data_IF_076211070832
#
_entry.id   IF_076211070832
#
_cell.length_a   1.000
_cell.length_b   1.000
_cell.length_c   1.000
_cell.angle_alpha   90.00
_cell.angle_beta   90.00
_cell.angle_gamma   90.00
#
_symmetry.space_group_name_H-M   'P 1'
#
loop_
_entity.id
_entity.type
_entity.pdbx_description
1 polymer ?
#
# COMPACT_ATOMS: atom_id res chain seq x y z
N UNK A 1 21.07 -10.05 31.99
CA UNK A 1 20.57 -8.50 31.35
C UNK A 1 19.84 -8.56 30.24
N UNK A 2 18.16 -7.79 30.56
CA UNK A 2 17.08 -7.65 29.29
C UNK A 2 17.83 -6.80 27.99
N UNK A 3 18.19 -7.59 27.05
CA UNK A 3 18.17 -7.27 25.33
C UNK A 3 17.34 -5.86 25.65
N UNK A 4 17.86 -4.51 25.27
CA UNK A 4 16.74 -3.51 24.89
C UNK A 4 16.38 -3.52 23.49
N UNK A 5 14.83 -3.33 23.38
CA UNK A 5 14.51 -3.32 21.66
C UNK A 5 15.38 -2.37 20.89
N UNK A 6 15.52 -2.82 20.07
CA UNK A 6 16.03 -2.06 18.53
C UNK A 6 15.81 -0.61 18.50
N UNK A 7 14.05 -0.68 18.81
CA UNK A 7 13.16 0.77 18.55
C UNK A 7 13.90 1.61 19.23
N UNK A 8 15.15 1.68 19.78
CA UNK A 8 15.69 2.97 20.93
C UNK A 8 16.48 3.96 20.44
N UNK A 9 17.22 5.30 20.02
CA UNK A 9 17.83 6.13 19.16
C UNK A 9 19.11 5.71 19.36
N UNK A 10 19.56 5.27 20.96
CA UNK A 10 21.05 4.83 21.29
C UNK A 10 20.97 2.81 20.84
N UNK A 11 20.48 2.15 20.54
CA UNK A 11 20.51 1.11 20.56
C UNK A 11 20.64 0.97 18.71
N UNK A 12 19.71 1.91 17.90
CA UNK A 12 19.67 1.75 16.11
C UNK A 12 21.20 2.43 16.14
N UNK A 13 21.91 3.60 16.97
CA UNK A 13 22.62 3.85 16.44
C UNK A 13 24.43 2.81 16.86
N UNK A 14 24.30 2.25 18.13
CA UNK A 14 25.19 1.39 18.23
C UNK A 14 25.17 -0.02 17.10
N UNK A 15 24.20 -0.33 16.50
CA UNK A 15 24.12 -1.33 15.41
C UNK A 15 24.50 -0.58 14.34
N UNK A 16 24.53 0.61 13.81
CA UNK A 16 24.71 1.71 12.63
C UNK A 16 26.32 1.79 12.64
N UNK A 17 27.19 2.07 13.79
CA UNK A 17 28.22 2.00 13.84
C UNK A 17 28.95 0.49 14.05
N UNK A 18 28.36 -0.72 14.80
CA UNK A 18 28.64 -1.67 14.80
C UNK A 18 29.33 -2.23 13.50
N UNK A 19 28.60 -1.99 12.62
CA UNK A 19 28.05 -2.31 11.03
C UNK A 19 28.84 -1.62 9.97
N UNK A 20 29.09 -0.31 10.47
CA UNK A 20 29.69 0.73 9.63
C UNK A 20 28.63 1.05 8.46
N UNK A 21 27.20 0.85 8.91
CA UNK A 21 26.49 1.47 7.80
C UNK A 21 25.60 2.74 7.74
N UNK A 22 25.65 3.04 5.94
CA UNK A 22 25.51 4.23 5.60
C UNK A 22 24.17 3.74 4.78
N UNK A 23 23.28 5.07 4.93
CA UNK A 23 22.10 5.10 4.71
C UNK A 23 22.19 5.55 2.99
N UNK A 24 21.49 4.48 2.74
CA UNK A 24 20.85 4.68 0.78
C UNK A 24 19.66 5.64 0.63
N UNK A 25 20.02 7.26 0.08
CA UNK A 25 18.57 7.80 0.16
C UNK A 25 17.73 7.44 -1.18
N UNK A 26 18.25 6.64 -2.14
CA UNK A 26 17.95 6.35 -2.97
C UNK A 26 17.31 5.10 -3.02
N UNK A 27 17.05 4.41 -1.84
CA UNK A 27 15.93 3.10 -1.07
C UNK A 27 15.48 3.76 0.05
N UNK A 28 15.30 5.01 0.07
CA UNK A 28 14.25 5.70 1.02
C UNK A 28 14.53 4.83 2.62
N UNK A 29 15.73 5.07 2.98
CA UNK A 29 15.96 4.39 4.60
C UNK A 29 15.74 5.37 5.59
N UNK A 30 14.63 4.88 6.18
CA UNK A 30 14.16 5.74 7.26
C UNK A 30 13.64 4.69 8.20
N UNK A 31 14.89 4.59 9.33
CA UNK A 31 14.30 3.52 10.41
C UNK A 31 13.65 4.11 11.44
N UNK A 32 12.28 3.61 12.49
CA UNK A 32 11.22 4.28 12.97
C UNK A 32 12.80 3.81 14.43
N UNK A 33 12.89 4.60 15.63
CA UNK A 33 12.97 4.51 16.44
C UNK A 33 12.44 4.65 17.84
N UNK A 34 11.09 5.09 17.37
CA UNK A 34 10.29 4.93 18.63
C UNK A 34 9.17 4.09 18.36
N UNK A 35 9.83 3.36 20.27
CA UNK A 35 8.50 2.10 20.40
C UNK A 35 7.17 2.30 20.76
N UNK A 36 6.73 3.84 20.97
CA UNK A 36 5.26 3.60 21.35
C UNK A 36 4.44 3.68 19.99
N UNK A 37 5.31 4.32 18.90
CA UNK A 37 4.35 4.40 17.42
C UNK A 37 4.59 2.44 17.16
N UNK A 38 5.13 2.01 17.19
CA UNK A 38 5.71 0.31 17.07
C UNK A 38 4.30 0.12 18.02
N UNK A 39 4.00 -0.19 19.40
CA UNK A 39 3.27 -0.41 19.79
C UNK A 39 1.61 0.08 19.30
N UNK A 40 1.56 1.40 18.60
CA UNK A 40 0.18 1.41 18.27
C UNK A 40 0.49 1.01 16.56
N UNK A 41 0.95 0.67 15.99
CA UNK A 41 0.93 -0.52 14.57
C UNK A 41 0.71 -1.75 14.97
N UNK A 42 1.19 -2.44 16.35
CA UNK A 42 0.77 -3.42 16.59
C UNK A 42 -0.51 -3.82 17.02
N UNK A 43 -1.05 -2.85 18.07
CA UNK A 43 -2.26 -2.88 18.41
C UNK A 43 -3.68 -2.63 17.13
N UNK A 44 -3.26 -1.84 16.63
CA UNK A 44 -4.00 -1.59 15.18
C UNK A 44 -4.17 -3.05 14.44
N UNK A 45 -2.87 -3.51 14.02
CA UNK A 45 -2.67 -4.53 13.36
C UNK A 45 -4.15 -5.79 13.73
N UNK A 46 -3.68 -5.85 15.06
CA UNK A 46 -4.65 -7.04 15.47
C UNK A 46 -3.81 -8.41 15.73
N UNK A 47 -2.68 -8.41 15.20
CA UNK A 47 -1.98 -9.74 14.88
C UNK A 47 -1.78 -10.29 15.87
N UNK A 48 -2.35 -12.00 16.08
CA UNK A 48 -1.86 -12.88 17.01
C UNK A 48 -0.96 -14.16 16.93
N UNK A 49 -0.60 -14.97 17.83
CA UNK A 49 -0.15 -16.38 17.80
C UNK A 49 -0.56 -17.55 16.96
N UNK A 50 -1.66 -16.66 15.53
CA UNK A 50 -2.57 -17.37 14.81
C UNK A 50 -2.29 -16.51 13.40
N UNK A 51 -1.61 -15.46 13.68
CA UNK A 51 -1.59 -14.70 11.96
C UNK A 51 -0.19 -14.70 12.03
N UNK A 52 0.29 -15.03 10.90
CA UNK A 52 1.29 -14.87 9.73
C UNK A 52 1.22 -13.09 9.14
N UNK A 53 2.84 -12.13 9.16
CA UNK A 53 2.86 -11.07 8.59
C UNK A 53 3.72 -11.27 7.73
N UNK A 54 3.30 -10.45 6.77
CA UNK A 54 4.25 -10.34 5.41
C UNK A 54 5.00 -8.42 5.91
N UNK A 55 6.04 -8.61 6.14
CA UNK A 55 6.69 -6.84 6.03
C UNK A 55 7.56 -6.80 5.01
N UNK A 56 7.46 -5.36 4.54
CA UNK A 56 8.70 -4.71 3.78
C UNK A 56 9.22 -3.86 3.92
N UNK A 57 10.89 -4.30 3.94
CA UNK A 57 11.64 -2.98 4.33
C UNK A 57 12.16 -3.56 5.75
N UNK A 58 12.35 -4.51 6.46
CA UNK A 58 12.56 -4.56 7.66
C UNK A 58 13.68 -3.41 8.37
N UNK A 59 14.72 -2.91 7.75
CA UNK A 59 15.66 -2.05 7.60
C UNK A 59 16.51 -2.38 9.19
N UNK A 60 16.83 -2.40 10.08
CA UNK A 60 17.25 -2.71 11.11
C UNK A 60 16.91 -3.84 12.03
N UNK A 61 15.49 -4.04 11.68
CA UNK A 61 14.27 -5.21 12.45
C UNK A 61 13.81 -4.28 13.87
N UNK A 62 13.38 -2.78 13.76
CA UNK A 62 12.94 -2.34 14.56
C UNK A 62 11.51 -3.23 14.98
N UNK A 63 10.73 -3.54 13.63
CA UNK A 63 8.95 -3.43 13.48
C UNK A 63 9.29 -5.01 13.30
N UNK A 64 10.20 -5.69 12.79
CA UNK A 64 10.03 -6.83 13.13
C UNK A 64 10.27 -7.86 14.19
N UNK A 65 10.95 -7.10 15.01
CA UNK A 65 11.54 -7.63 16.38
C UNK A 65 9.78 -7.95 17.08
N UNK A 66 9.17 -6.42 17.27
CA UNK A 66 7.88 -6.29 18.00
C UNK A 66 6.59 -7.37 16.97
N UNK A 67 6.80 -7.35 15.87
CA UNK A 67 6.14 -8.03 15.11
C UNK A 67 6.36 -10.12 15.23
N UNK A 68 7.25 -10.52 15.69
CA UNK A 68 7.86 -11.41 16.10
C UNK A 68 7.46 -12.05 17.24
N UNK A 69 7.34 -11.31 18.18
CA UNK A 69 6.77 -11.27 19.77
C UNK A 69 5.48 -11.56 20.04
N UNK A 70 4.68 -10.77 19.05
CA UNK A 70 3.10 -10.76 18.75
C UNK A 70 2.88 -11.80 17.78
N UNK A 71 3.22 -11.89 16.78
CA UNK A 71 2.70 -12.85 15.38
C UNK A 71 3.17 -14.90 15.87
N UNK A 72 2.19 -15.61 14.99
CA UNK A 72 2.95 -17.06 14.62
C UNK A 72 4.18 -16.68 13.75
N UNK A 73 4.70 -16.31 12.75
CA UNK A 73 5.44 -16.08 11.76
C UNK A 73 5.54 -14.59 11.20
N UNK A 74 6.75 -14.40 10.91
CA UNK A 74 7.25 -13.34 10.04
C UNK A 74 7.73 -13.27 8.75
N UNK A 75 7.28 -13.09 7.72
CA UNK A 75 8.10 -12.79 6.42
C UNK A 75 8.32 -11.65 5.95
N UNK A 76 9.65 -11.23 5.93
CA UNK A 76 10.21 -9.89 5.77
C UNK A 76 10.95 -9.86 4.25
N UNK A 77 10.58 -9.11 3.47
CA UNK A 77 11.31 -8.61 2.04
C UNK A 77 12.23 -7.84 2.50
N UNK A 78 13.37 -7.88 1.69
CA UNK A 78 14.63 -6.85 2.42
C UNK A 78 15.44 -7.11 1.17
N UNK A 79 15.30 -6.11 0.46
CA UNK A 79 16.20 -5.71 -0.95
C UNK A 79 17.74 -4.84 -0.90
N UNK A 80 18.08 -4.36 0.45
CA UNK A 80 19.30 -4.01 0.99
C UNK A 80 20.21 -5.19 1.83
N UNK A 81 21.09 -5.66 0.68
CA UNK A 81 21.61 -7.36 1.01
C UNK A 81 23.03 -6.89 2.78
N UNK A 82 23.41 -5.43 2.61
CA UNK A 82 23.46 -4.85 3.47
C UNK A 82 23.19 -4.95 5.04
N UNK A 83 21.64 -5.19 4.63
CA UNK A 83 20.98 -5.34 6.17
C UNK A 83 21.35 -7.04 6.47
N UNK A 84 21.62 -7.90 5.59
CA UNK A 84 20.81 -9.55 5.59
C UNK A 84 21.84 -10.12 7.30
N UNK A 85 23.04 -9.35 7.17
CA UNK A 85 24.01 -10.15 8.29
C UNK A 85 23.15 -8.70 9.43
N UNK A 86 23.05 -7.83 9.52
CA UNK A 86 22.39 -6.83 10.65
C UNK A 86 21.17 -7.88 11.13
N UNK A 87 20.54 -7.86 10.31
CA UNK A 87 18.96 -8.43 10.33
C UNK A 87 19.48 -10.34 10.76
N UNK A 88 20.20 -10.82 10.66
CA UNK A 88 20.33 -12.20 11.23
C UNK A 88 21.03 -12.40 12.60
N UNK A 89 21.92 -10.90 12.71
CA UNK A 89 22.16 -10.96 14.95
C UNK A 89 21.38 -10.46 15.45
N UNK A 90 20.81 -9.23 15.02
CA UNK A 90 19.50 -8.68 15.57
C UNK A 90 18.34 -9.40 15.50
N UNK A 91 17.84 -9.95 15.24
CA UNK A 91 16.56 -11.17 15.00
C UNK A 91 16.69 -12.56 15.25
N UNK A 92 18.29 -12.70 15.88
CA UNK A 92 18.50 -14.24 15.97
C UNK A 92 17.82 -14.99 17.58
N UNK A 93 17.41 -13.97 18.08
CA UNK A 93 16.59 -14.73 19.10
C UNK A 93 15.14 -15.30 18.91
N UNK A 94 14.51 -14.40 17.62
CA UNK A 94 13.79 -14.67 17.25
C UNK A 94 13.44 -15.99 16.25
N UNK A 95 12.99 -17.27 16.28
CA UNK A 95 12.69 -18.29 15.30
C UNK A 95 12.09 -18.71 14.14
N UNK A 96 10.48 -17.09 14.42
CA UNK A 96 10.03 -17.39 13.26
C UNK A 96 9.81 -16.13 13.02
N UNK A 97 11.24 -15.86 12.39
CA UNK A 97 11.40 -15.03 11.23
C UNK A 97 11.96 -15.72 10.14
N UNK A 98 11.40 -15.42 9.07
CA UNK A 98 12.11 -16.07 7.84
C UNK A 98 12.60 -13.64 7.13
N UNK A 99 13.78 -13.87 6.48
CA UNK A 99 14.29 -12.71 6.17
C UNK A 99 14.48 -13.04 4.33
N UNK A 100 14.01 -12.45 3.46
CA UNK A 100 14.13 -12.95 1.84
C UNK A 100 14.82 -11.70 1.39
N UNK A 101 16.15 -11.98 1.27
CA UNK A 101 16.58 -10.67 0.58
C UNK A 101 16.20 -10.67 -1.17
N UNK A 102 15.80 -9.63 -1.43
CA UNK A 102 14.83 -9.80 -2.54
C UNK A 102 13.69 -8.75 -3.26
N UNK A 103 13.68 -7.96 -4.28
CA UNK A 103 12.87 -7.13 -4.21
C UNK A 103 11.50 -7.24 -4.18
N UNK A 104 10.67 -6.98 -3.61
CA UNK A 104 9.23 -7.28 -3.55
C UNK A 104 8.08 -7.28 -4.44
N UNK A 105 8.69 -6.29 -5.53
CA UNK A 105 8.08 -5.92 -6.56
C UNK A 105 8.45 -6.75 -8.13
N UNK A 106 9.58 -7.56 -7.04
CA UNK A 106 9.95 -8.82 -8.23
C UNK A 106 9.82 -10.28 -7.94
N UNK A 107 9.56 -10.24 -6.55
CA UNK A 107 9.52 -11.83 -5.76
C UNK A 107 8.32 -12.29 -6.30
N UNK A 108 7.80 -13.71 -5.90
CA UNK A 108 7.05 -14.55 -6.18
C UNK A 108 6.26 -14.71 -4.88
N UNK A 109 5.21 -13.73 -4.60
CA UNK A 109 4.62 -13.31 -3.04
C UNK A 109 4.06 -14.47 -2.24
N UNK A 110 3.57 -14.75 -3.86
CA UNK A 110 2.38 -16.22 -3.24
C UNK A 110 3.32 -17.28 -3.04
N UNK A 111 4.14 -17.73 -4.00
CA UNK A 111 4.99 -19.09 -3.63
C UNK A 111 5.68 -18.53 -2.12
N UNK A 112 5.87 -17.36 -1.80
CA UNK A 112 6.59 -17.38 -0.32
C UNK A 112 5.64 -16.93 0.58
N UNK A 113 4.66 -17.08 0.16
CA UNK A 113 3.20 -17.13 1.36
C UNK A 113 2.65 -18.81 1.56
N UNK A 114 2.72 -18.82 0.23
CA UNK A 114 2.61 -20.91 0.66
C UNK A 114 3.72 -21.64 1.36
N UNK A 115 4.77 -21.19 1.40
CA UNK A 115 6.10 -21.90 1.79
C UNK A 115 6.31 -21.47 3.28
N UNK A 116 5.98 -20.32 3.65
CA UNK A 116 6.57 -19.84 4.52
C UNK A 116 5.23 -19.35 5.73
N UNK A 117 4.20 -19.46 4.82
CA UNK A 117 2.75 -19.04 5.96
C UNK A 117 1.58 -19.34 5.75
N UNK A 118 1.66 -21.44 5.42
CA UNK A 118 0.89 -21.79 4.67
C UNK A 118 0.09 -22.10 5.99
N UNK A 119 0.58 -22.38 7.34
CA UNK A 119 -0.56 -22.69 8.40
C UNK A 119 -0.66 -21.72 9.43
N UNK A 120 -0.49 -20.63 8.95
CA UNK A 120 -1.58 -18.96 9.61
C UNK A 120 -2.47 -19.38 9.64
N UNK A 121 -3.30 -19.05 10.41
CA UNK A 121 -4.50 -18.99 10.12
C UNK A 121 -5.48 -17.46 9.19
N UNK A 122 -4.46 -16.67 9.36
CA UNK A 122 -4.72 -15.23 8.88
C UNK A 122 -3.61 -14.31 8.62
N UNK A 123 -3.57 -13.91 7.52
CA UNK A 123 -2.09 -13.22 7.28
C UNK A 123 -2.65 -11.55 6.91
N UNK A 124 -1.52 -10.92 7.75
CA UNK A 124 -1.39 -9.41 8.15
C UNK A 124 -0.10 -9.09 7.11
N UNK A 125 -0.61 -7.67 6.44
CA UNK A 125 0.62 -6.73 5.76
C UNK A 125 0.83 -5.74 7.15
N UNK A 126 2.19 -5.62 7.57
CA UNK A 126 2.61 -5.03 9.07
C UNK A 126 4.14 -4.22 8.21
N UNK A 127 4.06 -2.76 7.94
CA UNK A 127 4.99 -2.19 7.32
C UNK A 127 5.10 -1.29 7.66
N UNK A 128 6.73 -0.58 7.82
CA UNK A 128 7.11 0.84 6.93
C UNK A 128 7.67 1.00 5.84
N UNK A 129 6.85 1.23 5.20
CA UNK A 129 6.75 1.20 3.58
C UNK A 129 7.93 2.08 3.12
N UNK A 130 8.88 2.02 2.39
CA UNK A 130 9.77 2.89 1.67
C UNK A 130 8.95 3.51 0.80
N UNK A 131 9.01 5.15 1.26
CA UNK A 131 8.14 6.35 0.32
C UNK A 131 8.60 6.06 -1.57
N UNK A 132 9.53 5.85 -1.90
CA UNK A 132 9.62 6.23 -3.13
C UNK A 132 9.14 5.09 -3.93
N UNK A 133 8.28 4.28 -3.45
CA UNK A 133 7.93 2.83 -4.14
C UNK A 133 6.59 2.68 -3.20
N UNK A 134 6.05 3.32 -2.35
CA UNK A 134 4.54 2.68 -1.40
C UNK A 134 3.18 2.10 -2.18
N UNK A 135 3.29 3.25 -3.13
CA UNK A 135 2.26 2.95 -4.05
C UNK A 135 2.09 2.04 -5.12
N UNK A 136 3.17 1.70 -5.62
CA UNK A 136 3.66 -0.07 -6.24
C UNK A 136 3.20 -0.73 -5.62
N UNK A 137 4.07 -1.44 -3.95
CA UNK A 137 4.00 -2.08 -3.22
C UNK A 137 2.49 -2.41 -3.38
N UNK A 138 1.42 -1.97 -2.59
CA UNK A 138 0.28 -1.65 -2.17
C UNK A 138 -0.73 -2.19 -3.71
N UNK A 139 -0.20 -2.14 -4.65
CA UNK A 139 -0.93 -2.20 -5.62
C UNK A 139 -0.74 -3.70 -6.14
N UNK A 140 0.58 -3.98 -6.13
CA UNK A 140 1.16 -5.06 -6.59
C UNK A 140 0.55 -6.26 -5.56
N UNK A 141 0.67 -5.83 -3.97
CA UNK A 141 0.12 -6.72 -3.25
C UNK A 141 -1.29 -7.48 -3.02
N UNK A 142 -2.21 -6.18 -3.27
CA UNK A 142 -3.86 -6.11 -3.47
C UNK A 142 -4.24 -6.76 -5.03
N UNK A 143 -3.79 -6.40 -5.76
CA UNK A 143 -4.23 -7.20 -7.27
C UNK A 143 -3.77 -8.75 -7.52
N UNK A 144 -2.82 -9.22 -6.13
CA UNK A 144 -2.28 -10.87 -6.55
C UNK A 144 -3.28 -11.53 -6.09
N UNK A 145 -3.67 -12.47 -6.10
CA UNK A 145 -4.21 -13.47 -5.89
C UNK A 145 -3.94 -14.33 -4.57
N UNK A 146 -3.72 -13.29 -3.21
CA UNK A 146 -3.06 -13.84 -1.88
C UNK A 146 -4.34 -13.46 -1.02
N UNK A 147 -4.39 -14.65 -0.03
CA UNK A 147 -5.00 -14.35 1.31
C UNK A 147 -5.15 -13.64 2.52
N UNK A 148 -4.47 -12.02 2.15
CA UNK A 148 -4.42 -10.88 2.86
C UNK A 148 -5.72 -10.74 3.37
N UNK A 149 -5.82 -10.95 4.64
CA UNK A 149 -6.75 -10.25 5.68
C UNK A 149 -6.68 -9.16 5.46
N UNK A 150 -5.34 -8.28 5.62
CA UNK A 150 -5.80 -6.23 5.63
C UNK A 150 -3.97 -6.10 6.06
N UNK A 151 -4.06 -4.89 5.91
CA UNK A 151 -2.80 -3.95 6.12
C UNK A 151 -2.82 -2.81 7.21
N UNK A 152 -1.87 -2.54 8.15
CA UNK A 152 -1.34 -2.25 8.64
C UNK A 152 0.17 -1.26 8.48
N UNK A 153 -0.10 -0.39 7.71
CA UNK A 153 1.50 0.45 6.68
C UNK A 153 1.42 1.87 7.32
N UNK A 154 3.14 2.04 7.55
CA UNK A 154 3.07 3.41 7.48
C UNK A 154 4.17 3.73 6.46
N UNK A 155 3.27 5.27 6.13
CA UNK A 155 3.59 5.88 4.59
C UNK A 155 3.99 7.27 5.06
N UNK A 156 4.30 7.85 3.77
CA UNK A 156 4.24 9.70 3.62
C UNK A 156 3.01 9.86 4.11
N UNK A 157 2.63 10.63 4.50
CA UNK A 157 0.95 11.36 5.11
C UNK A 157 0.05 11.77 3.82
N UNK A 158 0.97 12.42 2.87
CA UNK A 158 -0.01 12.89 1.69
C UNK A 158 -0.62 11.67 0.91
N UNK A 159 0.59 10.31 1.32
CA UNK A 159 0.08 9.30 0.13
C UNK A 159 -1.04 8.60 1.22
N UNK A 160 -1.09 8.45 2.30
CA UNK A 160 -1.92 7.75 3.16
C UNK A 160 -3.28 8.19 3.17
N UNK A 161 -3.34 10.02 2.86
CA UNK A 161 -4.69 10.68 2.70
C UNK A 161 -4.76 10.18 1.34
N UNK A 162 -4.08 9.81 0.64
CA UNK A 162 -5.20 9.35 -1.16
C UNK A 162 -5.96 8.25 -1.28
N UNK A 163 -5.60 7.28 0.29
CA UNK A 163 -5.57 5.74 0.12
C UNK A 163 -7.38 6.14 0.96
N UNK A 164 -7.20 6.97 1.99
CA UNK A 164 -8.77 7.26 2.74
C UNK A 164 -9.46 8.75 2.09
N UNK A 165 -9.12 8.88 0.98
CA UNK A 165 -9.79 9.95 0.63
C UNK A 165 -11.00 9.85 0.23
N UNK A 166 -11.88 10.92 0.42
CA UNK A 166 -13.14 11.04 0.00
C UNK A 166 -13.52 11.77 -1.36
N UNK A 167 -14.86 11.47 -1.96
CA UNK A 167 -14.93 11.84 -2.86
C UNK A 167 -15.31 13.76 -3.08
N UNK A 168 -14.67 13.93 -4.24
CA UNK A 168 -14.71 15.48 -3.90
C UNK A 168 -13.29 16.59 -3.73
N UNK A 169 -12.61 15.48 -3.18
CA UNK A 169 -11.41 15.95 -2.21
C UNK A 169 -10.01 16.49 -3.03
N UNK A 170 -9.16 17.13 -2.64
CA UNK A 170 -7.94 17.06 -2.83
C UNK A 170 -7.32 15.94 -3.18
N UNK A 171 -7.29 14.96 -2.59
CA UNK A 171 -6.59 13.82 -2.66
C UNK A 171 -7.45 12.99 -3.01
N UNK A 172 -8.41 12.76 -3.40
CA UNK A 172 -9.24 11.63 -4.18
C UNK A 172 -7.98 10.78 -5.42
N UNK A 173 -8.08 10.16 -6.32
CA UNK A 173 -7.92 10.07 -7.21
C UNK A 173 -7.68 8.22 -7.45
N UNK A 174 -7.25 8.04 -7.84
CA UNK A 174 -7.22 6.50 -8.95
C UNK A 174 -6.20 5.56 -7.77
N UNK A 175 -5.89 6.11 -6.90
CA UNK A 175 -5.41 4.76 -5.60
C UNK A 175 -6.19 5.07 -4.86
N UNK A 176 -7.32 5.90 -4.10
CA UNK A 176 -8.92 5.71 -3.74
C UNK A 176 -9.49 4.74 -3.84
N UNK A 177 -9.74 4.65 -5.11
CA UNK A 177 -10.78 3.52 -5.93
C UNK A 177 -9.84 2.74 -5.94
N UNK A 178 -8.72 1.64 -5.92
CA UNK A 178 -8.71 1.08 -5.88
C UNK A 178 -8.21 0.16 -4.63
N UNK A 179 -7.86 1.07 -3.84
CA UNK A 179 -7.59 0.62 -2.29
C UNK A 179 -9.46 0.42 -1.79
N UNK A 180 -9.63 1.28 -1.81
CA UNK A 180 -11.80 1.54 -1.05
C UNK A 180 -12.25 0.08 -2.11
N UNK A 181 -11.92 -0.33 -3.27
CA UNK A 181 -12.81 -1.96 -4.15
C UNK A 181 -12.06 -2.60 -3.13
N UNK A 182 -10.83 -2.60 -3.03
CA UNK A 182 -10.67 -4.33 -2.22
C UNK A 182 -10.68 -3.77 -0.59
N UNK A 183 -10.57 -2.83 0.25
CA UNK A 183 -10.57 -2.75 1.59
C UNK A 183 -10.89 -1.33 2.18
N UNK A 184 -11.48 -1.77 3.32
CA UNK A 184 -11.53 -0.91 4.08
C UNK A 184 -10.74 0.06 4.63
N UNK A 185 -11.21 1.44 4.49
CA UNK A 185 -9.89 2.54 4.49
C UNK A 185 -10.18 2.95 6.13
N UNK A 186 -9.12 3.32 7.67
CA UNK A 186 -9.19 4.05 8.36
C UNK A 186 -7.92 4.35 8.48
N UNK A 187 -7.58 5.47 8.84
CA UNK A 187 -6.30 6.47 9.50
C UNK A 187 -6.39 5.67 11.07
N UNK A 188 -4.87 5.49 11.18
CA UNK A 188 -4.94 4.95 12.66
C UNK A 188 -4.32 6.07 13.14
N UNK A 189 -3.01 6.51 13.23
CA UNK A 189 -2.43 7.49 13.56
C UNK A 189 -1.61 8.63 12.54
N UNK A 190 -1.32 9.87 12.86
CA UNK A 190 -0.37 10.60 12.40
C UNK A 190 1.24 10.40 13.00
N UNK A 191 2.36 10.13 12.49
CA UNK A 191 3.72 9.99 12.69
C UNK A 191 4.75 11.09 12.46
N UNK A 192 5.33 11.71 13.63
CA UNK A 192 6.09 13.24 13.43
C UNK A 192 7.58 12.53 12.76
N UNK A 193 8.20 13.21 12.05
CA UNK A 193 9.09 13.01 10.98
C UNK A 193 10.40 12.86 11.96
N UNK A 194 10.49 13.42 13.31
CA UNK A 194 11.39 13.15 14.48
C UNK A 194 11.39 11.48 14.94
N UNK A 195 10.30 10.58 14.76
CA UNK A 195 10.76 9.48 15.43
C UNK A 195 11.53 8.39 14.34
N UNK A 196 12.06 8.99 13.42
CA UNK A 196 12.60 8.60 12.19
C UNK A 196 14.30 8.83 12.27
N UNK A 197 15.27 7.71 12.04
CA UNK A 197 16.66 7.86 11.77
C UNK A 197 17.11 6.93 10.19
N UNK A 198 17.97 8.13 9.28
CA UNK A 198 17.39 9.70 9.86
C UNK A 198 16.12 10.24 9.54
N UNK A 199 16.06 11.58 9.50
CA UNK A 199 14.48 12.08 10.05
C UNK A 199 13.74 12.31 8.18
N UNK A 200 12.18 11.98 7.85
CA UNK A 200 12.40 12.13 6.12
C UNK A 200 12.23 13.62 6.21
N UNK A 201 11.75 14.05 5.21
CA UNK A 201 11.30 15.69 4.43
C UNK A 201 9.81 16.06 5.10
N UNK A 202 9.24 15.05 5.34
CA UNK A 202 7.66 15.08 5.43
C UNK A 202 7.31 14.00 6.77
N UNK A 203 6.40 14.15 7.48
CA UNK A 203 5.28 13.54 7.99
C UNK A 203 4.49 12.09 7.98
N UNK A 204 4.45 11.94 8.10
CA UNK A 204 4.31 9.84 8.33
C UNK A 204 2.68 9.91 8.68
N UNK A 205 2.34 8.70 7.95
CA UNK A 205 0.76 8.64 8.56
C UNK A 205 0.40 6.68 8.27
N UNK A 206 0.09 6.37 9.66
CA UNK A 206 -0.33 5.14 9.65
C UNK A 206 -1.84 4.60 9.51
N UNK A 207 -2.33 3.68 8.04
CA UNK A 207 -3.60 3.75 7.80
C UNK A 207 -3.59 1.98 8.16
N UNK A 208 -4.76 1.67 8.42
CA UNK A 208 -5.55 0.29 8.46
C UNK A 208 -6.42 0.16 7.05
N UNK A 209 -5.92 -1.22 6.51
CA UNK A 209 -6.78 -1.24 5.02
C UNK A 209 -7.04 -3.01 5.72
N UNK A 210 -8.61 -3.06 5.71
CA UNK A 210 -8.79 -4.38 6.25
C UNK A 210 -9.64 -4.76 4.69
N UNK A 211 -9.31 -6.02 3.88
CA UNK A 211 -9.77 -6.80 2.93
C UNK A 211 -11.71 -6.83 3.19
N UNK A 212 -12.21 -6.39 2.30
CA UNK A 212 -12.99 -6.98 2.17
C UNK A 212 -13.97 -8.57 1.97
N UNK A 213 -15.25 -8.47 2.86
CA UNK A 213 -15.70 -10.29 2.13
C UNK A 213 -15.94 -10.41 0.47
N UNK A 214 -16.43 -9.03 0.62
CA UNK A 214 -17.03 -8.87 -1.50
C UNK A 214 -16.61 -7.39 -1.75
N UNK A 215 -15.68 -7.27 -3.02
CA UNK A 215 -15.48 -5.57 -3.44
C UNK A 215 -16.98 -4.90 -3.46
N UNK A 216 -16.37 -4.00 -3.43
CA UNK A 216 -17.29 -2.28 -3.31
C UNK A 216 -18.97 -2.57 -4.34
N UNK A 217 -17.74 -3.15 -5.50
CA UNK A 217 -18.56 -2.74 -6.65
C UNK A 217 -17.95 -4.41 -7.28
N UNK A 218 -19.37 -5.02 -8.17
CA UNK A 218 -18.79 -6.08 -9.27
C UNK A 218 -18.46 -5.46 -10.14
N UNK A 219 -17.40 -6.24 -10.80
CA UNK A 219 -16.82 -5.85 -12.25
C UNK A 219 -16.20 -7.15 -12.97
N UNK A 220 -16.32 -7.73 -14.33
CA UNK A 220 -16.00 -8.91 -14.79
C UNK A 220 -14.65 -8.62 -14.95
N UNK A 221 -14.03 -7.43 -15.43
CA UNK A 221 -12.07 -7.16 -15.38
C UNK A 221 -11.81 -6.29 -14.67
N UNK A 222 -11.39 -6.17 -13.51
CA UNK A 222 -10.79 -5.03 -12.76
C UNK A 222 -9.55 -4.59 -13.50
N UNK A 223 -8.59 -5.02 -14.19
CA UNK A 223 -7.71 -4.31 -14.83
C UNK A 223 -8.20 -3.06 -15.44
N UNK A 224 -9.27 -3.27 -17.05
CA UNK A 224 -10.17 -2.88 -17.36
C UNK A 224 -10.93 -1.54 -16.58
N UNK A 225 -11.46 -2.17 -15.30
CA UNK A 225 -12.19 -0.86 -14.98
C UNK A 225 -10.87 -0.02 -13.69
N UNK A 226 -9.46 -0.54 -13.70
CA UNK A 226 -8.88 0.15 -12.77
C UNK A 226 -8.05 1.79 -14.11
N UNK A 227 -8.03 0.63 -15.15
CA UNK A 227 -7.52 1.61 -16.45
C UNK A 227 -8.40 2.36 -16.83
N UNK A 228 -9.82 2.38 -16.79
CA UNK A 228 -10.62 3.21 -17.23
C UNK A 228 -10.93 4.75 -15.84
N UNK A 229 -11.04 4.29 -14.57
CA UNK A 229 -10.95 4.53 -13.69
C UNK A 229 -9.69 5.59 -13.59
N UNK A 230 -8.68 5.19 -13.56
CA UNK A 230 -7.38 5.97 -13.91
C UNK A 230 -7.52 7.05 -14.49
N UNK A 231 -8.16 6.99 -16.22
CA UNK A 231 -8.23 7.87 -16.91
C UNK A 231 -8.82 8.90 -17.10
N UNK A 232 -9.98 8.61 -15.96
CA UNK A 232 -10.72 9.98 -15.41
C UNK A 232 -9.88 10.92 -14.49
N UNK A 233 -8.93 10.58 -13.79
CA UNK A 233 -7.77 11.84 -12.92
C UNK A 233 -6.56 11.57 -13.61
N UNK A 234 -6.16 11.62 -14.91
CA UNK A 234 -5.10 12.31 -16.14
C UNK A 234 -4.81 13.32 -15.81
N UNK A 235 -5.99 14.51 -16.23
CA UNK A 235 -5.48 15.40 -15.93
C UNK A 235 -7.15 16.07 -15.19
N UNK A 236 -6.42 16.42 -13.87
CA UNK A 236 -7.03 17.21 -12.86
C UNK A 236 -8.16 18.32 -12.99
N UNK A 237 -7.42 19.31 -13.86
CA UNK A 237 -8.26 20.58 -14.10
C UNK A 237 -9.31 20.36 -14.86
N UNK A 238 -9.54 18.65 -15.78
CA UNK A 238 -10.33 19.00 -17.12
C UNK A 238 -11.64 18.01 -16.54
N UNK A 239 -12.83 18.33 -17.37
CA UNK A 239 -13.88 17.37 -17.72
C UNK A 239 -13.63 16.24 -17.72
N UNK A 240 -14.43 15.19 -17.43
CA UNK A 240 -14.14 13.73 -17.31
C UNK A 240 -14.30 13.51 -18.73
N UNK A 241 -15.14 14.40 -20.07
CA UNK A 241 -15.38 14.27 -20.89
C UNK A 241 -13.99 14.42 -22.04
N UNK A 242 -13.49 15.37 -21.38
CA UNK A 242 -11.79 15.62 -22.06
C UNK A 242 -10.65 14.78 -21.38
N UNK A 243 -11.37 14.24 -20.48
CA UNK A 243 -9.75 13.21 -20.10
C UNK A 243 -10.05 11.66 -21.17
N UNK A 244 -11.50 11.34 -20.94
CA UNK A 244 -11.57 10.37 -22.04
C UNK A 244 -11.60 10.59 -23.45
N UNK A 245 -11.75 11.52 -23.77
CA UNK A 245 -11.23 11.90 -25.59
C UNK A 245 -9.87 11.90 -25.67
N UNK A 246 -9.17 11.78 -24.28
CA UNK A 246 -7.44 11.40 -24.71
C UNK A 246 -7.43 9.90 -24.07
N UNK A 247 -8.19 9.04 -23.51
CA UNK A 247 -7.88 8.02 -23.66
C UNK A 247 -8.05 6.90 -24.28
N UNK A 248 -9.27 6.89 -25.07
CA UNK A 248 -10.36 6.67 -26.46
C UNK A 248 -9.56 6.76 -27.35
N UNK A 249 -9.19 5.55 -28.17
CA UNK A 249 -8.75 5.66 -29.67
C UNK A 249 -9.49 6.86 -30.31
N UNK A 250 -9.20 7.58 -31.18
CA UNK A 250 -9.87 8.49 -31.93
C UNK A 250 -10.79 9.06 -31.04
N UNK A 251 -10.59 9.30 -29.83
CA UNK A 251 -11.39 10.48 -29.26
C UNK A 251 -12.13 11.54 -29.14
N UNK A 252 -11.27 12.27 -29.56
CA UNK A 252 -11.44 13.69 -30.04
C UNK A 252 -12.69 13.13 -31.45
N UNK A 253 -12.64 12.46 -32.35
CA UNK A 253 -13.45 12.22 -33.00
C UNK A 253 -14.60 11.79 -32.54
N UNK A 254 -14.80 10.87 -31.28
CA UNK A 254 -15.87 10.10 -30.81
C UNK A 254 -16.84 10.95 -30.07
N UNK A 255 -16.36 12.54 -29.58
CA UNK A 255 -16.69 13.00 -28.36
C UNK A 255 -17.97 13.23 -28.07
N UNK A 256 -18.98 12.72 -29.08
CA UNK A 256 -20.32 12.67 -29.12
C UNK A 256 -20.91 11.56 -28.72
N UNK A 257 -19.90 10.39 -29.33
CA UNK A 257 -20.31 8.96 -28.61
C UNK A 257 -19.91 8.64 -26.98
N UNK A 258 -18.31 9.38 -26.55
CA UNK A 258 -18.28 9.75 -25.42
C UNK A 258 -19.28 10.40 -24.27
N UNK A 259 -19.55 11.35 -24.79
CA UNK A 259 -20.88 12.34 -24.31
C UNK A 259 -21.87 11.97 -24.00
N UNK A 260 -22.30 10.83 -24.87
CA UNK A 260 -23.65 9.79 -24.29
C UNK A 260 -23.66 8.65 -23.90
N UNK A 261 -22.24 8.35 -23.71
CA UNK A 261 -22.25 6.96 -22.72
C UNK A 261 -22.18 7.66 -21.16
N UNK A 262 -20.98 9.16 -21.36
CA UNK A 262 -21.18 9.17 -19.62
C UNK A 262 -22.75 9.12 -19.48
N UNK A 263 -23.78 10.47 -19.90
CA UNK A 263 -24.96 10.33 -19.43
C UNK A 263 -25.89 9.41 -19.56
N UNK A 264 -25.68 8.20 -20.39
CA UNK A 264 -26.17 6.90 -20.15
C UNK A 264 -26.12 6.61 -19.04
N UNK A 265 -24.56 6.30 -18.21
CA UNK A 265 -24.37 6.40 -16.87
C UNK A 265 -24.93 7.28 -15.89
N UNK A 266 -25.47 8.01 -16.23
CA UNK A 266 -25.93 9.24 -15.60
C UNK A 266 -25.13 10.49 -14.63
N UNK A 267 -23.88 10.29 -15.49
CA UNK A 267 -22.85 11.31 -15.47
C UNK A 267 -22.68 12.81 -16.61
N UNK A 268 -22.83 13.69 -15.76
CA UNK A 268 -22.80 15.43 -16.40
C UNK A 268 -21.06 15.08 -16.93
N UNK A 269 -20.86 15.15 -18.12
CA UNK A 269 -19.94 15.14 -19.36
C UNK A 269 -19.22 16.45 -18.65
N UNK A 270 -19.15 17.57 -18.28
CA UNK A 270 -18.64 18.45 -17.48
C UNK A 270 -18.23 18.21 -16.36
N UNK A 271 -18.33 17.49 -15.60
CA UNK A 271 -18.43 16.79 -14.13
C UNK A 271 -16.76 16.50 -13.94
N UNK A 272 -15.74 16.92 -12.91
CA UNK A 272 -14.80 16.72 -13.02
C UNK A 272 -14.16 14.95 -12.19
N UNK A 273 -12.86 14.13 -13.28
CA UNK A 273 -13.25 13.12 -12.26
C UNK A 273 -13.11 12.36 -11.28
N UNK A 274 -12.94 13.90 -10.21
CA UNK A 274 -12.62 13.85 -8.70
C UNK A 274 -13.75 13.85 -8.06
N UNK A 275 -14.60 13.92 -8.85
CA UNK A 275 -16.60 14.09 -8.28
C UNK A 275 -16.77 12.78 -8.19
N UNK A 276 -16.76 11.75 -9.21
CA UNK A 276 -17.12 10.48 -9.66
C UNK A 276 -16.66 9.30 -7.88
N UNK A 277 -18.21 8.88 -7.73
CA UNK A 277 -18.12 7.55 -6.69
C UNK A 277 -16.64 6.79 -7.62
N UNK A 278 -16.63 5.26 -6.60
CA UNK A 278 -16.58 4.24 -7.54
C UNK A 278 -17.97 3.63 -8.12
N UNK A 279 -19.04 3.41 -7.35
CA UNK A 279 -19.99 2.99 -8.10
C UNK A 279 -20.75 3.58 -9.61
N UNK A 280 -20.12 5.27 -9.50
CA UNK A 280 -20.35 5.87 -10.59
C UNK A 280 -19.52 5.30 -11.46
N UNK A 281 -18.12 4.92 -11.18
CA UNK A 281 -16.81 4.23 -12.38
C UNK A 281 -17.48 3.14 -12.52
N UNK A 282 -18.29 2.10 -11.62
CA UNK A 282 -18.85 1.08 -11.68
C UNK A 282 -20.09 0.77 -13.42
N UNK A 283 -20.86 2.04 -12.81
CA UNK A 283 -21.85 2.40 -13.93
C UNK A 283 -21.05 2.71 -15.49
N UNK A 284 -20.54 3.29 -15.39
CA UNK A 284 -19.78 3.38 -16.82
C UNK A 284 -19.26 2.61 -17.49
N UNK A 285 -18.11 1.66 -16.62
CA UNK A 285 -17.21 0.38 -17.10
C UNK A 285 -18.96 -0.52 -17.47
N UNK A 286 -19.77 -0.79 -16.86
CA UNK A 286 -21.05 -1.46 -17.56
C UNK A 286 -21.67 -1.14 -18.63
N UNK A 287 -21.94 0.29 -18.55
CA UNK A 287 -22.47 0.94 -19.97
C UNK A 287 -21.58 1.10 -21.10
N UNK A 288 -19.92 1.10 -20.68
CA UNK A 288 -19.38 0.95 -21.40
C UNK A 288 -19.87 -0.26 -22.81
N UNK A 289 -19.77 -1.26 -21.99
CA UNK A 289 -20.76 -2.38 -23.41
C UNK A 289 -21.54 -2.09 -24.52
N UNK A 290 -22.27 -1.07 -24.36
CA UNK A 290 -23.45 -0.50 -24.86
C UNK A 290 -22.59 0.60 -26.07
N UNK A 291 -21.24 1.01 -26.28
CA UNK A 291 -20.52 1.32 -26.67
C UNK A 291 -19.20 1.04 -27.52
N UNK A 292 -19.26 -0.24 -28.06
CA UNK A 292 -18.03 -1.07 -28.80
C UNK A 292 -17.11 0.31 -29.51
N UNK A 293 -17.58 1.26 -30.06
CA UNK A 293 -16.63 2.18 -30.76
C UNK A 293 -15.79 2.39 -29.82
N UNK A 294 -15.64 2.83 -28.31
CA UNK A 294 -14.87 3.23 -27.63
C UNK A 294 -13.71 2.39 -26.91
N UNK A 295 -12.75 2.28 -28.07
CA UNK A 295 -11.91 1.63 -27.55
C UNK A 295 -10.61 1.62 -26.72
N UNK A 296 -9.52 1.22 -26.36
CA UNK A 296 -8.88 2.24 -25.17
C UNK A 296 -7.17 1.43 -25.26
#
# INVERSE_FOLDING_TARGET
>A
MERKDIATPSRTKELLNQYGFNFKKSLGQNFLIDVNIIHKIIDASQIDKTTGVIEVGPGMGSLTEQLAKHAKKVMSFEIDQRLIPVLKDTLAPYDNVTIINEDILKADIAKAVETHLNDCDKIMVVANLPYYITTPILLNLMQQDIPIDGYVVMMQKEVGERLNAEVGTKAYGSLSIVTQYYTETSKVLTVPKSVFMPPPNVDSIVVKLMQRETPLVKVDDEQAFFKLAKAAFAQRRKTINNNYQNFFKDGKQLKESISKWLEQADIDPKRRGETLSIQDFARLYEEKKNFPELEN
#
